data_IF_765372732474
#
_entry.id   IF_765372732474
#
_cell.length_a   1.000
_cell.length_b   1.000
_cell.length_c   1.000
_cell.angle_alpha   90.00
_cell.angle_beta   90.00
_cell.angle_gamma   90.00
#
_symmetry.space_group_name_H-M   'P 1'
#
loop_
_entity.id
_entity.type
_entity.pdbx_description
1 polymer ?
#
# COMPACT_ATOMS: atom_id res chain seq x y z
N UNK A 1 3.37 -14.38 -6.60
CA UNK A 1 2.78 -12.97 -6.62
C UNK A 1 3.35 -12.46 -6.39
N UNK A 2 3.09 -11.30 -6.66
CA UNK A 2 3.73 -10.01 -6.31
C UNK A 2 4.33 -9.11 -4.71
N UNK A 3 3.46 -9.73 -4.22
CA UNK A 3 3.15 -9.40 -3.02
C UNK A 3 4.51 -9.96 -1.85
N UNK A 4 4.52 -11.41 -2.60
CA UNK A 4 5.78 -12.23 -2.17
C UNK A 4 7.43 -11.27 -2.15
N UNK A 5 7.14 -10.98 -3.49
CA UNK A 5 8.27 -10.26 -4.35
C UNK A 5 9.13 -9.00 -3.41
N UNK A 6 7.87 -8.19 -3.09
CA UNK A 6 7.79 -6.67 -3.01
C UNK A 6 8.19 -7.06 -1.13
N UNK A 7 7.70 -8.32 0.06
CA UNK A 7 7.85 -8.14 1.22
C UNK A 7 9.09 -8.91 1.52
N UNK A 8 9.70 -9.47 0.29
CA UNK A 8 11.88 -9.92 -0.20
C UNK A 8 12.40 -8.86 -0.08
N UNK A 9 11.94 -8.23 -1.20
CA UNK A 9 12.70 -7.07 -0.92
C UNK A 9 12.71 -5.60 -0.08
N UNK A 10 11.61 -5.12 0.73
CA UNK A 10 11.27 -4.36 1.40
C UNK A 10 12.30 -4.95 2.95
N UNK A 11 12.31 -6.15 3.06
CA UNK A 11 12.36 -6.35 4.27
C UNK A 11 13.97 -6.12 4.38
N UNK A 12 14.78 -5.98 3.57
CA UNK A 12 16.33 -5.57 3.99
C UNK A 12 16.34 -4.02 4.27
N UNK A 13 15.07 -3.16 3.84
CA UNK A 13 15.54 -1.54 4.26
C UNK A 13 14.86 -1.63 5.80
N UNK A 14 14.16 -2.54 6.52
CA UNK A 14 14.32 -2.35 8.00
C UNK A 14 13.41 -0.73 8.26
N UNK A 15 12.52 -0.69 7.03
CA UNK A 15 11.81 1.17 7.76
C UNK A 15 10.56 0.01 8.80
N UNK A 16 10.21 1.26 9.95
CA UNK A 16 9.00 0.57 10.46
C UNK A 16 7.69 1.54 9.49
N UNK A 17 7.29 1.22 8.89
CA UNK A 17 6.42 1.13 7.98
C UNK A 17 5.77 0.34 7.16
N UNK A 18 4.58 -0.04 6.78
CA UNK A 18 3.48 -0.99 6.80
C UNK A 18 3.48 -0.46 5.20
N UNK A 19 4.05 -1.60 4.59
CA UNK A 19 4.16 -1.19 3.23
C UNK A 19 2.52 -1.99 2.03
N UNK A 20 1.80 -1.34 1.94
CA UNK A 20 0.58 -1.75 0.79
C UNK A 20 0.75 -1.58 -0.66
N UNK A 21 0.71 -3.06 -0.97
CA UNK A 21 0.43 -2.98 -2.73
C UNK A 21 -0.80 -3.27 -2.85
N UNK A 22 -1.27 -2.83 -3.70
CA UNK A 22 -3.38 -3.04 -4.20
C UNK A 22 -3.24 -2.68 -5.78
N UNK A 23 -4.32 -3.28 -6.34
CA UNK A 23 -4.49 -2.86 -7.52
C UNK A 23 -5.38 -1.08 -7.77
N UNK A 24 -5.53 -0.64 -8.53
CA UNK A 24 -6.51 0.36 -8.33
C UNK A 24 -7.75 0.18 -7.89
N UNK A 25 -8.84 -0.86 -8.23
CA UNK A 25 -9.63 -1.48 -8.06
C UNK A 25 -9.70 -2.21 -6.53
N UNK A 26 -8.66 -2.49 -5.99
CA UNK A 26 -8.98 -2.73 -4.73
C UNK A 26 -8.75 -1.43 -3.88
N UNK A 27 -8.32 -0.19 -4.38
CA UNK A 27 -8.20 1.17 -3.63
C UNK A 27 -9.60 1.66 -3.78
N UNK A 28 -10.36 1.86 -4.88
CA UNK A 28 -11.36 1.76 -4.80
C UNK A 28 -13.02 1.51 -4.05
N UNK A 29 -12.42 0.02 -4.07
CA UNK A 29 -13.51 -0.60 -2.91
C UNK A 29 -13.13 -0.23 -1.65
N UNK A 30 -12.25 -0.10 -1.16
CA UNK A 30 -11.23 -0.12 0.15
C UNK A 30 -11.70 1.20 0.53
N UNK A 31 -11.18 2.19 0.12
CA UNK A 31 -10.95 3.87 0.40
C UNK A 31 -12.45 4.61 1.01
N UNK A 32 -13.49 3.77 1.18
CA UNK A 32 -14.36 4.71 1.83
C UNK A 32 -14.70 3.85 3.25
N UNK A 33 -14.29 2.72 3.74
CA UNK A 33 -14.22 1.95 4.71
C UNK A 33 -13.70 1.94 5.78
N UNK A 34 -13.24 3.18 7.18
CA UNK A 34 -12.80 3.24 8.30
C UNK A 34 -11.97 1.95 8.85
N UNK A 35 -12.16 1.25 8.24
CA UNK A 35 -11.91 -0.14 8.94
C UNK A 35 -10.52 -0.86 8.34
N UNK A 36 -10.38 -0.77 7.08
CA UNK A 36 -9.38 -0.85 6.45
C UNK A 36 -7.92 -0.31 6.10
N UNK A 37 -6.93 -0.62 6.12
CA UNK A 37 -6.24 -0.35 6.00
C UNK A 37 -5.79 1.02 5.14
N UNK A 38 -6.15 0.48 4.03
CA UNK A 38 -6.19 1.78 2.21
C UNK A 38 -6.80 2.62 3.07
N UNK A 39 -7.77 3.23 3.77
CA UNK A 39 -8.78 4.25 4.38
C UNK A 39 -7.59 5.28 4.75
N UNK A 40 -6.88 4.41 6.07
CA UNK A 40 -6.01 5.54 6.59
C UNK A 40 -4.63 5.63 5.68
N UNK A 41 -4.43 4.81 4.79
CA UNK A 41 -3.20 5.08 3.88
C UNK A 41 -3.48 6.13 3.51
N UNK A 42 -4.18 6.40 2.33
CA UNK A 42 -5.20 7.27 1.61
C UNK A 42 -5.11 8.56 2.41
N UNK A 43 -5.34 8.56 3.97
CA UNK A 43 -5.62 10.08 4.24
C UNK A 43 -4.38 10.33 5.29
N UNK A 44 -3.82 9.40 5.59
CA UNK A 44 -2.83 9.96 6.54
C UNK A 44 -1.51 9.71 5.75
N UNK A 45 -1.08 8.75 4.73
CA UNK A 45 0.04 8.37 4.32
C UNK A 45 0.52 9.05 3.36
N UNK A 46 1.55 8.71 2.53
CA UNK A 46 2.25 9.00 1.31
C UNK A 46 2.55 8.36 0.17
N UNK A 47 1.89 8.96 -0.28
CA UNK A 47 2.34 8.27 -1.77
C UNK A 47 4.12 8.05 -2.18
N UNK A 48 4.24 7.04 -2.52
CA UNK A 48 6.09 6.82 -2.60
C UNK A 48 6.25 6.66 -3.76
N UNK A 49 5.11 5.65 -4.59
CA UNK A 49 5.64 5.46 -6.30
C UNK A 49 3.77 4.98 -6.82
N UNK A 50 3.97 6.29 -7.94
CA UNK A 50 2.75 5.84 -8.77
C UNK A 50 3.32 5.38 -10.73
N UNK A 51 2.84 4.68 -11.17
CA UNK A 51 3.03 4.04 -12.17
C UNK A 51 2.06 4.42 -13.37
N UNK A 52 1.01 5.26 -12.65
CA UNK A 52 -0.04 5.96 -14.11
C UNK A 52 0.28 7.30 -14.36
N UNK A 53 1.92 8.21 -14.16
CA UNK A 53 2.67 8.67 -14.87
C UNK A 53 3.14 8.68 -15.58
#
# INVERSE_FOLDING_TARGET
>A
GEMVRLRQVLRALRVPADVLVCSQSDLNQQQDSCSTAVYWALREGKVLYDSAA
#
